data_IF_577683564201
#
_entry.id   IF_577683564201
#
_cell.length_a   1.000
_cell.length_b   1.000
_cell.length_c   1.000
_cell.angle_alpha   90.00
_cell.angle_beta   90.00
_cell.angle_gamma   90.00
#
_symmetry.space_group_name_H-M   'P 1'
#
loop_
_entity.id
_entity.type
_entity.pdbx_description
1 polymer ?
#
# COMPACT_ATOMS: atom_id res chain seq x y z
N UNK A 1 -18.14 -7.23 17.99
CA UNK A 1 -16.65 -7.98 18.36
C UNK A 1 -17.32 -8.96 16.42
N UNK A 2 -16.49 -8.77 14.85
CA UNK A 2 -16.55 -9.99 14.32
C UNK A 2 -15.53 -10.14 13.94
N UNK A 3 -15.07 -11.23 14.96
CA UNK A 3 -14.05 -11.85 14.60
C UNK A 3 -14.30 -12.36 12.93
N UNK A 4 -13.98 -11.95 11.63
CA UNK A 4 -13.56 -12.31 10.83
C UNK A 4 -11.72 -12.85 11.03
N UNK A 5 -11.75 -14.53 10.81
CA UNK A 5 -10.37 -14.47 10.58
C UNK A 5 -9.76 -14.16 9.63
N UNK A 6 -9.16 -13.17 9.67
CA UNK A 6 -8.25 -13.06 8.37
C UNK A 6 -7.27 -13.43 8.32
N UNK A 7 -7.51 -14.74 7.37
CA UNK A 7 -6.30 -14.96 6.39
C UNK A 7 -4.99 -14.18 5.79
N UNK A 8 -4.14 -13.98 6.77
CA UNK A 8 -2.84 -12.94 6.52
C UNK A 8 -2.82 -13.01 4.82
N UNK A 9 -2.30 -14.29 3.99
CA UNK A 9 -1.95 -14.74 2.99
C UNK A 9 -2.96 -14.25 2.11
N UNK A 10 -4.34 -14.44 2.62
CA UNK A 10 -5.61 -14.28 1.45
C UNK A 10 -5.83 -12.54 1.35
N UNK A 11 -5.69 -12.15 2.28
CA UNK A 11 -5.39 -10.34 2.52
C UNK A 11 -4.44 -9.74 2.10
N UNK A 12 -3.24 -10.64 2.36
CA UNK A 12 -2.10 -9.60 1.59
C UNK A 12 -0.99 -10.34 0.74
N UNK A 13 -1.63 -11.09 -0.19
CA UNK A 13 -1.16 -12.27 -0.82
C UNK A 13 -1.11 -11.74 -2.51
N UNK A 14 -0.45 -12.72 -3.57
CA UNK A 14 -0.81 -12.54 -5.03
C UNK A 14 -2.24 -12.38 -5.38
N UNK A 15 -3.34 -12.93 -4.70
CA UNK A 15 -4.85 -12.77 -5.31
C UNK A 15 -5.13 -11.68 -4.25
N UNK A 16 -4.63 -10.65 -3.61
CA UNK A 16 -5.62 -9.89 -3.32
C UNK A 16 -6.11 -9.18 -4.50
N UNK A 17 -6.95 -8.65 -3.40
CA UNK A 17 -8.35 -7.97 -4.69
C UNK A 17 -8.66 -6.76 -3.88
N UNK A 18 -8.03 -5.54 -4.62
CA UNK A 18 -8.66 -3.79 -3.71
C UNK A 18 -10.13 -3.52 -3.68
N UNK A 19 -10.67 -4.07 -5.11
CA UNK A 19 -12.11 -3.43 -5.21
C UNK A 19 -13.20 -4.60 -4.68
N UNK A 20 -12.69 -5.40 -3.83
CA UNK A 20 -12.95 -6.19 -2.90
C UNK A 20 -13.59 -5.24 -1.08
N UNK A 21 -12.81 -3.82 -1.33
CA UNK A 21 -13.04 -3.50 -0.05
C UNK A 21 -13.62 -1.91 0.25
N UNK A 22 -13.89 -1.68 0.88
CA UNK A 22 -14.60 -0.60 1.03
C UNK A 22 -13.52 0.64 1.14
N UNK A 23 -14.00 1.55 0.97
CA UNK A 23 -12.66 2.83 0.96
C UNK A 23 -11.82 2.92 3.07
N UNK A 24 -12.46 2.54 3.67
CA UNK A 24 -12.42 2.68 4.89
C UNK A 24 -11.43 1.51 4.90
N UNK A 25 -11.69 0.10 4.40
CA UNK A 25 -10.62 -0.61 4.28
C UNK A 25 -9.32 -0.92 3.86
N UNK A 26 -9.77 -0.09 2.49
CA UNK A 26 -8.68 -0.34 1.69
C UNK A 26 -7.51 1.23 2.56
N UNK A 27 -7.89 2.18 2.97
CA UNK A 27 -7.12 3.08 4.03
C UNK A 27 -6.15 2.15 5.07
N UNK A 28 -7.27 0.92 5.68
CA UNK A 28 -6.59 0.31 6.96
C UNK A 28 -5.62 -0.46 6.74
N UNK A 29 -6.02 -1.05 4.79
CA UNK A 29 -5.06 -2.13 4.70
C UNK A 29 -3.80 -1.44 4.43
N UNK A 30 -3.47 -0.02 3.73
CA UNK A 30 -2.13 1.09 3.52
C UNK A 30 -1.60 1.09 4.73
N UNK A 31 -2.07 1.49 6.21
CA UNK A 31 -1.54 1.76 7.15
C UNK A 31 -0.69 0.13 7.87
N UNK A 32 -1.59 -1.14 7.67
CA UNK A 32 -1.66 -2.15 8.08
C UNK A 32 -0.08 -2.52 7.94
N UNK A 33 0.06 -2.43 6.33
CA UNK A 33 1.46 -2.52 5.46
C UNK A 33 2.41 -1.97 5.75
N UNK A 34 2.29 -0.60 6.42
CA UNK A 34 3.23 0.37 6.64
C UNK A 34 3.99 -0.07 7.95
N UNK A 35 2.60 -0.06 8.81
CA UNK A 35 2.97 -0.68 10.02
C UNK A 35 3.31 -1.76 9.88
N UNK A 36 3.54 -2.79 9.60
CA UNK A 36 4.23 -4.29 9.54
C UNK A 36 5.60 -4.21 9.03
N UNK A 37 5.54 -3.06 8.16
CA UNK A 37 6.95 -2.79 7.86
C UNK A 37 7.96 -1.99 8.33
N UNK A 38 7.54 -1.73 9.47
CA UNK A 38 8.00 -0.57 10.38
C UNK A 38 8.35 1.05 9.28
N UNK A 39 7.71 0.98 8.94
CA UNK A 39 8.22 2.71 8.57
C UNK A 39 8.11 3.50 9.14
N UNK A 40 6.85 3.76 10.13
CA UNK A 40 6.58 5.34 10.37
C UNK A 40 8.18 5.26 11.36
N UNK A 41 8.15 4.09 12.14
CA UNK A 41 9.36 3.77 13.08
C UNK A 41 10.34 4.07 12.39
N UNK A 42 10.81 3.97 11.36
CA UNK A 42 12.17 4.10 10.29
C UNK A 42 12.31 5.61 9.62
N UNK A 43 11.01 6.34 9.97
CA UNK A 43 11.19 7.85 9.37
C UNK A 43 10.96 8.96 10.33
N UNK A 44 10.53 8.14 11.65
CA UNK A 44 10.35 8.74 13.05
C UNK A 44 8.96 9.08 12.97
N UNK A 45 8.02 9.18 12.75
CA UNK A 45 6.65 9.57 12.86
C UNK A 45 5.54 8.72 13.46
N UNK A 46 4.69 9.71 13.82
CA UNK A 46 3.52 8.76 14.41
C UNK A 46 2.54 8.31 13.38
N UNK A 47 1.60 7.39 13.80
CA UNK A 47 0.47 6.92 12.62
C UNK A 47 -0.46 7.52 12.37
N UNK A 48 -0.90 8.52 12.68
CA UNK A 48 -1.54 9.83 12.45
C UNK A 48 -1.17 10.02 11.37
N UNK A 49 0.41 10.35 11.06
CA UNK A 49 1.02 11.17 10.16
C UNK A 49 0.99 10.15 9.24
N UNK A 50 1.59 8.72 9.34
CA UNK A 50 1.10 7.98 7.88
C UNK A 50 0.22 7.75 7.63
N UNK A 51 -1.26 7.72 8.51
CA UNK A 51 -2.37 8.21 7.71
C UNK A 51 -2.82 9.40 7.02
N UNK A 52 -2.25 10.94 7.86
CA UNK A 52 -2.46 11.29 6.81
C UNK A 52 -1.89 11.41 5.69
N UNK A 53 -0.51 11.17 5.44
CA UNK A 53 -0.02 10.91 4.19
C UNK A 53 -0.39 9.60 3.03
N UNK A 54 -0.98 8.86 3.60
CA UNK A 54 -1.96 7.90 3.20
C UNK A 54 -3.19 8.31 2.29
N UNK A 55 -4.08 9.34 2.89
CA UNK A 55 -5.02 9.98 2.96
C UNK A 55 -4.42 11.51 1.76
N UNK A 56 -3.79 11.93 1.70
CA UNK A 56 -3.50 12.82 0.62
C UNK A 56 -3.23 11.91 -0.49
N UNK A 57 -1.95 10.64 -0.13
CA UNK A 57 -1.97 10.13 -1.83
C UNK A 57 -3.32 9.97 -2.60
N UNK A 58 -3.96 8.84 -1.71
CA UNK A 58 -5.61 8.66 -1.83
C UNK A 58 -6.22 9.87 -2.96
N UNK A 59 -6.21 11.31 -1.78
CA UNK A 59 -6.59 11.96 -3.02
C UNK A 59 -6.06 12.45 -4.08
N UNK A 60 -4.46 12.24 -4.52
CA UNK A 60 -4.11 12.39 -5.72
C UNK A 60 -4.63 11.86 -6.79
N UNK A 61 -5.40 10.04 -6.14
CA UNK A 61 -5.58 9.60 -7.31
C UNK A 61 -6.97 9.40 -7.71
N UNK A 62 -6.82 9.82 -9.37
CA UNK A 62 -8.36 9.80 -9.81
C UNK A 62 -9.54 8.60 -9.94
N UNK A 63 -10.68 9.21 -9.92
CA UNK A 63 -11.70 8.12 -9.95
C UNK A 63 -11.43 7.43 -11.79
N UNK A 64 -11.01 6.77 -12.04
CA UNK A 64 -10.13 6.25 -13.30
C UNK A 64 -10.64 4.90 -13.63
N UNK A 65 -10.76 4.00 -14.51
CA UNK A 65 -11.32 2.20 -14.36
C UNK A 65 -9.99 1.82 -13.84
N UNK A 66 -8.64 1.86 -13.79
CA UNK A 66 -7.51 1.45 -13.82
C UNK A 66 -7.10 2.08 -13.06
N UNK A 67 -6.09 2.82 -13.01
CA UNK A 67 -4.83 3.90 -12.61
C UNK A 67 -5.20 4.79 -11.37
N UNK A 68 -6.13 3.84 -10.37
CA UNK A 68 -6.74 4.55 -9.01
C UNK A 68 -6.48 4.07 -8.35
N UNK A 69 -6.69 4.53 -6.95
CA UNK A 69 -6.04 4.17 -5.69
C UNK A 69 -6.25 2.68 -5.43
N UNK A 70 -6.63 1.80 -5.98
CA UNK A 70 -7.37 0.67 -6.02
C UNK A 70 -5.56 0.24 -6.68
N UNK A 71 -5.71 0.12 -7.91
CA UNK A 71 -4.21 0.13 -8.44
C UNK A 71 -2.87 0.08 -7.43
N UNK A 72 -2.61 1.68 -7.27
CA UNK A 72 -1.61 1.88 -5.76
C UNK A 72 -1.59 1.34 -5.00
N UNK A 73 -3.10 0.66 -4.39
CA UNK A 73 -2.97 -0.73 -3.08
C UNK A 73 -2.73 -1.65 -3.76
N UNK A 74 -2.73 -2.23 -4.52
CA UNK A 74 -3.07 -3.56 -5.28
C UNK A 74 -0.97 -3.53 -5.36
N UNK A 75 -0.35 -2.43 -6.11
CA UNK A 75 0.86 -2.61 -6.05
C UNK A 75 1.82 -2.58 -4.71
N UNK A 76 1.22 -2.15 -3.66
CA UNK A 76 1.70 -1.60 -2.54
C UNK A 76 1.80 -2.77 -1.89
N UNK A 77 0.58 -3.67 -1.76
CA UNK A 77 0.14 -5.47 -1.25
C UNK A 77 1.04 -6.44 -1.54
N UNK A 78 1.49 -6.41 -3.35
CA UNK A 78 1.85 -7.47 -3.89
C UNK A 78 3.63 -7.33 -3.52
N UNK A 79 4.07 -5.55 -3.26
CA UNK A 79 5.20 -5.05 -2.75
C UNK A 79 5.62 -6.03 -1.10
N UNK A 80 4.67 -6.07 -0.81
CA UNK A 80 4.76 -6.11 0.79
C UNK A 80 4.81 -7.45 0.70
N UNK A 81 3.99 -8.76 -0.01
CA UNK A 81 4.35 -10.07 -0.30
C UNK A 81 5.67 -10.39 -0.76
N UNK A 82 6.10 -9.63 -1.82
CA UNK A 82 7.59 -9.99 -2.45
C UNK A 82 8.67 -9.82 -1.59
N UNK A 83 8.76 -8.59 -0.64
CA UNK A 83 9.29 -8.14 0.21
C UNK A 83 9.75 -9.23 1.31
N UNK A 84 8.22 -10.20 2.21
CA UNK A 84 8.41 -10.70 2.94
C UNK A 84 8.38 -11.75 2.47
N UNK A 85 7.54 -12.95 1.77
CA UNK A 85 7.57 -14.33 1.19
C UNK A 85 8.22 -14.76 0.44
N UNK A 86 9.03 -13.85 -0.97
CA UNK A 86 9.90 -14.08 -1.81
C UNK A 86 11.40 -13.75 -1.17
N UNK A 87 11.15 -13.46 0.34
CA UNK A 87 12.33 -12.40 1.28
C UNK A 87 13.47 -11.72 0.42
N UNK A 88 12.68 -10.84 -0.52
CA UNK A 88 13.79 -9.71 -1.25
C UNK A 88 13.95 -8.76 0.48
N UNK A 89 13.36 -8.77 1.41
CA UNK A 89 13.95 -7.88 1.75
C UNK A 89 15.32 -8.49 2.86
N UNK A 90 15.39 -9.49 2.46
CA UNK A 90 17.06 -9.89 2.86
C UNK A 90 18.56 -9.16 1.81
N UNK A 91 17.85 -8.42 0.79
CA UNK A 91 19.06 -7.86 0.09
C UNK A 91 18.65 -6.33 -0.08
N UNK A 92 18.21 -5.70 1.03
CA UNK A 92 17.90 -4.44 0.90
C UNK A 92 17.54 -3.93 2.21
N UNK A 93 18.34 -2.59 2.01
CA UNK A 93 18.65 -1.77 3.83
C UNK A 93 17.10 -1.71 4.50
N UNK A 94 16.72 -1.20 5.10
CA UNK A 94 15.23 -0.60 5.85
C UNK A 94 15.16 0.85 5.06
N UNK A 95 16.08 1.44 4.68
CA UNK A 95 15.65 2.55 4.11
C UNK A 95 14.78 2.45 2.69
N UNK A 96 15.75 1.39 1.89
CA UNK A 96 15.45 1.41 0.20
C UNK A 96 13.94 0.33 0.25
N UNK A 97 13.82 -0.20 1.36
CA UNK A 97 12.38 -1.07 1.89
C UNK A 97 11.24 0.03 2.17
N UNK A 98 11.74 0.92 2.63
CA UNK A 98 10.71 2.20 3.41
C UNK A 98 10.16 3.02 2.17
N UNK A 99 11.52 3.35 0.92
CA UNK A 99 11.51 4.01 -0.13
C UNK A 99 10.57 3.47 -1.19
N UNK A 100 10.92 1.72 -1.41
CA UNK A 100 9.89 1.11 -2.55
C UNK A 100 8.61 0.99 -1.58
N UNK A 101 8.36 0.83 -0.87
CA UNK A 101 6.61 0.82 -0.17
C UNK A 101 6.16 2.64 -0.54
N UNK A 102 6.45 2.92 -0.38
CA UNK A 102 6.37 4.48 -0.85
C UNK A 102 5.98 4.88 -2.29
N UNK A 103 7.21 4.63 -2.80
CA UNK A 103 7.00 4.36 -4.59
C UNK A 103 5.79 3.53 -4.64
N UNK A 104 5.63 2.47 -4.25
CA UNK A 104 4.66 1.21 -4.82
C UNK A 104 3.05 2.37 -4.73
N UNK A 105 3.36 2.76 -3.66
CA UNK A 105 1.69 3.34 -2.99
C UNK A 105 1.75 4.49 -4.09
N UNK A 106 2.77 5.30 -4.27
CA UNK A 106 2.30 6.61 -4.87
C UNK A 106 2.96 6.45 -6.56
N UNK A 107 3.28 5.28 -7.33
CA UNK A 107 3.74 5.97 -8.59
C UNK A 107 2.71 6.48 -9.64
N UNK A 108 1.33 6.07 -9.70
CA UNK A 108 0.30 7.01 -10.21
C UNK A 108 -0.28 7.86 -9.80
N UNK A 109 0.04 8.32 -8.67
CA UNK A 109 -0.64 9.15 -8.09
C UNK A 109 -1.03 10.68 -9.24
N UNK A 110 -1.90 10.79 -9.72
CA UNK A 110 -2.14 12.15 -10.17
C UNK A 110 -2.26 11.54 -11.92
N UNK A 111 -2.34 10.34 -12.07
CA UNK A 111 -2.39 10.06 -13.41
C UNK A 111 -3.68 10.15 -13.78
N UNK A 112 -4.03 10.37 -15.36
CA UNK A 112 -4.97 10.53 -15.70
C UNK A 112 -5.60 9.80 -16.73
N UNK A 113 -5.17 8.56 -16.98
CA UNK A 113 -4.78 7.61 -18.23
C UNK A 113 -4.79 7.97 -19.74
N UNK A 114 -4.46 9.06 -19.76
CA UNK A 114 -4.17 9.16 -21.31
C UNK A 114 -2.73 9.06 -21.41
N UNK A 115 -2.13 7.85 -22.57
CA UNK A 115 -0.63 8.05 -22.71
C UNK A 115 -0.21 9.88 -22.65
N UNK A 116 1.17 9.34 -22.24
CA UNK A 116 1.69 10.82 -22.41
C UNK A 116 1.91 11.50 -23.31
N UNK A 117 1.53 12.82 -23.34
CA UNK A 117 1.40 13.77 -24.63
C UNK A 117 2.66 14.54 -24.42
#
# INVERSE_FOLDING_TARGET
MCKVEIDPEKYLGLDFDPWSFSRPERLGISLAVFKDMNVPVILGIDIGNMLDFILDIEFCYKDVPYHSFCHGLDVLVKTHFMLNSMRMANYLTSYDITALLICALCHDAGHVSFFNI
#
